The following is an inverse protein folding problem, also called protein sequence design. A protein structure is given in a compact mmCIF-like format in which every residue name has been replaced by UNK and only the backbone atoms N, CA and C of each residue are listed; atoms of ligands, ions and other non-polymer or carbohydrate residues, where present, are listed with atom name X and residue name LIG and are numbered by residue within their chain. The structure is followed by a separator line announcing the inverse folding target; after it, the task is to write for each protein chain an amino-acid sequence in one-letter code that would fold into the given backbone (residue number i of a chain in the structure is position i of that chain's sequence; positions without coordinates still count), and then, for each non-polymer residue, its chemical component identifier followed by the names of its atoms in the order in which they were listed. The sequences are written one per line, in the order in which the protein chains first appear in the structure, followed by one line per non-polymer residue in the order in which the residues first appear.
data_IF_380028451169
#
_entry.id   IF_380028451169
#
_cell.length_a   1.000
_cell.length_b   1.000
_cell.length_c   1.000
_cell.angle_alpha   90.00
_cell.angle_beta   90.00
_cell.angle_gamma   90.00
#
_symmetry.space_group_name_H-M   'P 1'
#
loop_
_entity.id
_entity.type
_entity.pdbx_description
1 polymer ?
#
# COMPACT_ATOMS: atom_id res chain seq x y z
N UNK A 1 15.38 -26.72 1.89
CA UNK A 1 14.47 -25.93 3.10
C UNK A 1 14.81 -26.02 4.60
N UNK A 2 15.82 -25.27 5.26
CA UNK A 2 16.96 -25.19 6.40
C UNK A 2 15.70 -25.17 7.34
N UNK A 3 16.22 -25.63 8.44
CA UNK A 3 15.21 -25.41 10.08
C UNK A 3 14.79 -24.10 10.06
N UNK A 4 16.05 -23.14 9.71
CA UNK A 4 15.78 -21.51 10.22
C UNK A 4 14.65 -20.53 8.99
N UNK A 5 14.78 -21.02 7.60
CA UNK A 5 13.90 -20.39 7.07
C UNK A 5 12.33 -20.84 7.36
N UNK A 6 12.01 -22.44 8.07
CA UNK A 6 10.82 -22.20 8.49
C UNK A 6 10.44 -21.35 9.56
N UNK A 7 11.02 -21.39 10.33
CA UNK A 7 11.05 -20.39 11.92
C UNK A 7 10.96 -18.97 11.31
N UNK A 8 11.33 -18.64 10.59
CA UNK A 8 10.88 -17.13 9.84
C UNK A 8 9.91 -17.32 9.23
N UNK A 9 9.54 -18.14 8.56
CA UNK A 9 7.71 -17.78 7.97
C UNK A 9 6.87 -18.56 8.47
N UNK A 10 7.39 -19.18 10.25
CA UNK A 10 6.40 -19.38 10.91
C UNK A 10 5.99 -17.70 11.84
N UNK A 11 6.84 -17.03 11.59
CA UNK A 11 6.82 -15.51 12.54
C UNK A 11 6.23 -14.83 11.54
N UNK A 12 6.49 -14.68 10.06
CA UNK A 12 5.88 -13.76 9.30
C UNK A 12 4.45 -14.72 9.12
N UNK A 13 3.93 -15.62 9.33
CA UNK A 13 2.49 -16.11 9.66
C UNK A 13 1.47 -15.29 10.48
N UNK A 14 2.39 -15.57 11.71
CA UNK A 14 2.09 -15.24 12.65
C UNK A 14 1.61 -13.50 12.78
N UNK A 15 2.71 -12.67 11.92
CA UNK A 15 2.58 -11.45 12.29
C UNK A 15 1.47 -11.54 11.18
N UNK A 16 1.21 -11.33 9.99
CA UNK A 16 0.17 -11.50 8.88
C UNK A 16 -1.35 -12.21 9.59
N UNK A 17 -1.36 -12.97 10.38
CA UNK A 17 -2.60 -13.61 10.76
C UNK A 17 -3.94 -13.10 10.03
N UNK A 18 -3.90 -11.75 10.77
CA UNK A 18 -5.38 -11.26 10.59
C UNK A 18 -6.02 -10.73 9.03
N UNK A 19 -4.26 -10.89 8.33
CA UNK A 19 -4.68 -11.06 7.08
C UNK A 19 -5.06 -12.13 6.04
N UNK A 20 -4.56 -13.24 6.86
CA UNK A 20 -4.88 -15.04 5.68
C UNK A 20 -6.30 -15.18 5.87
N UNK A 21 -6.92 -15.68 5.03
CA UNK A 21 -7.55 -16.28 4.67
C UNK A 21 -7.79 -17.60 6.07
N UNK A 22 -6.88 -18.51 5.58
CA UNK A 22 -6.54 -19.77 6.86
C UNK A 22 -5.56 -19.49 7.54
N UNK A 23 -5.96 -19.80 9.07
CA UNK A 23 -4.50 -19.52 10.04
C UNK A 23 -3.96 -20.58 10.38
N UNK A 24 -4.21 -21.68 9.29
CA UNK A 24 -3.64 -23.27 10.19
C UNK A 24 -2.25 -23.47 9.50
N UNK A 25 -1.11 -23.22 10.37
CA UNK A 25 0.28 -23.29 9.97
C UNK A 25 0.41 -24.61 8.81
N UNK A 26 -0.15 -25.45 9.52
CA UNK A 26 -0.26 -26.92 8.58
C UNK A 26 -0.06 -26.70 7.06
N UNK A 27 -1.40 -26.27 6.60
CA UNK A 27 -2.01 -25.75 5.52
C UNK A 27 -1.26 -24.67 4.79
N UNK A 28 -1.19 -23.71 5.48
CA UNK A 28 0.39 -22.80 4.59
C UNK A 28 1.45 -23.62 4.56
N UNK A 29 2.35 -24.02 5.49
CA UNK A 29 3.47 -24.86 5.34
C UNK A 29 3.04 -25.75 3.50
N UNK A 30 2.00 -26.49 3.85
CA UNK A 30 1.60 -27.46 2.39
C UNK A 30 1.44 -26.77 1.55
N UNK A 31 0.51 -25.26 1.40
CA UNK A 31 0.73 -24.53 0.42
C UNK A 31 1.86 -24.09 -0.44
N UNK A 32 2.69 -23.44 0.73
CA UNK A 32 4.24 -22.71 0.13
C UNK A 32 4.88 -23.93 -0.61
N UNK A 33 5.00 -25.20 -0.11
CA UNK A 33 5.90 -26.76 -0.74
C UNK A 33 4.84 -26.56 -1.78
N UNK A 34 3.70 -26.75 -2.11
CA UNK A 34 3.34 -26.95 -3.67
C UNK A 34 3.58 -25.83 -4.71
N UNK A 35 3.37 -24.11 -3.55
CA UNK A 35 3.90 -23.16 -4.79
C UNK A 35 5.79 -23.01 -5.41
N UNK A 36 5.97 -23.27 -4.37
CA UNK A 36 7.69 -23.55 -4.24
C UNK A 36 7.54 -24.99 -5.68
N UNK A 37 7.20 -26.12 -5.22
CA UNK A 37 7.26 -27.16 -6.39
C UNK A 37 6.76 -26.27 -7.96
N UNK A 38 6.06 -25.42 -8.33
CA UNK A 38 5.30 -25.36 -9.19
C UNK A 38 6.62 -24.09 -9.63
N UNK A 39 7.27 -23.24 -9.23
CA UNK A 39 7.99 -22.45 -9.44
C UNK A 39 8.96 -23.30 -10.09
N UNK A 40 9.72 -23.94 -9.62
CA UNK A 40 10.82 -25.07 -9.55
C UNK A 40 10.52 -26.29 -10.63
N UNK A 41 9.18 -26.17 -11.58
CA UNK A 41 8.43 -26.85 -12.71
C UNK A 41 8.61 -25.65 -13.33
N UNK A 42 8.64 -24.73 -13.15
CA UNK A 42 8.97 -23.66 -14.32
C UNK A 42 9.89 -23.10 -14.87
N UNK A 43 9.81 -23.51 -16.25
CA UNK A 43 11.65 -22.96 -17.05
C UNK A 43 11.66 -21.40 -16.78
N UNK A 44 11.17 -21.05 -16.66
CA UNK A 44 11.20 -19.28 -16.21
C UNK A 44 10.60 -19.39 -14.63
N UNK A 45 11.24 -18.38 -14.37
CA UNK A 45 11.34 -18.75 -12.70
C UNK A 45 10.72 -16.76 -12.93
N UNK A 46 10.17 -16.31 -11.60
CA UNK A 46 9.42 -14.58 -12.13
C UNK A 46 10.90 -14.06 -10.78
N UNK A 47 10.89 -12.79 -11.68
CA UNK A 47 11.95 -11.96 -11.51
C UNK A 47 11.62 -10.68 -10.47
N UNK A 48 10.25 -10.73 -10.45
CA UNK A 48 9.41 -9.99 -9.43
C UNK A 48 8.33 -10.29 -8.85
N UNK A 49 8.12 -9.84 -7.50
CA UNK A 49 6.78 -10.15 -7.19
C UNK A 49 5.55 -10.15 -7.96
N UNK A 50 5.46 -9.08 -8.65
CA UNK A 50 4.10 -9.23 -9.77
C UNK A 50 4.02 -10.29 -10.52
N UNK A 51 5.67 -10.49 -10.92
CA UNK A 51 5.38 -11.43 -11.78
C UNK A 51 4.49 -12.96 -11.23
N UNK A 52 5.54 -13.16 -9.95
CA UNK A 52 4.97 -14.24 -8.80
C UNK A 52 3.59 -14.09 -9.04
N UNK A 53 2.94 -12.79 -8.66
CA UNK A 53 1.36 -13.12 -8.73
C UNK A 53 0.53 -13.19 -9.79
N UNK A 54 1.20 -12.97 -10.78
CA UNK A 54 0.41 -13.14 -12.00
C UNK A 54 0.38 -14.92 -12.18
N UNK A 55 1.69 -15.26 -11.66
CA UNK A 55 1.49 -16.81 -12.09
C UNK A 55 0.92 -17.78 -10.99
N UNK A 56 0.76 -16.80 -9.94
CA UNK A 56 -0.05 -17.66 -8.21
C UNK A 56 -1.13 -17.74 -8.50
N UNK A 57 -2.09 -18.39 -9.43
CA UNK A 57 -2.86 -18.29 -9.28
C UNK A 57 -4.15 -18.60 -8.27
N UNK A 58 -5.83 -18.47 -8.78
CA UNK A 58 -6.43 -18.50 -6.99
C UNK A 58 -6.59 -19.87 -6.47
N UNK A 59 -5.19 -20.52 -6.61
CA UNK A 59 -4.56 -21.83 -6.10
C UNK A 59 -4.86 -22.02 -5.19
N UNK A 60 -3.97 -21.30 -4.52
CA UNK A 60 -3.15 -20.58 -3.40
C UNK A 60 -3.00 -19.28 -2.39
N UNK A 61 -4.62 -19.42 -2.38
CA UNK A 61 -5.27 -18.39 -1.80
C UNK A 61 -4.54 -17.25 -0.54
N UNK A 62 -3.27 -17.92 0.52
CA UNK A 62 -2.82 -17.62 1.63
C UNK A 62 -1.52 -17.08 1.03
N UNK A 63 -0.84 -17.70 -0.04
CA UNK A 63 0.96 -17.42 -0.85
C UNK A 63 0.17 -16.28 -1.92
N UNK A 64 -1.14 -16.04 -2.48
CA UNK A 64 -1.24 -15.00 -3.12
C UNK A 64 -1.45 -13.41 -2.69
N UNK A 65 -2.05 -13.87 -0.60
CA UNK A 65 -2.11 -13.21 -0.40
C UNK A 65 -0.41 -12.30 0.19
N UNK A 66 0.05 -12.88 0.64
CA UNK A 66 1.18 -12.75 1.27
C UNK A 66 2.66 -12.51 0.07
N UNK A 67 1.76 -12.78 -1.11
CA UNK A 67 2.60 -11.93 -2.49
C UNK A 67 1.87 -10.74 -2.74
N UNK A 68 0.68 -10.22 -2.52
CA UNK A 68 0.01 -9.29 -2.69
C UNK A 68 0.45 -8.32 -1.80
N UNK A 69 0.54 -8.40 -0.40
CA UNK A 69 1.21 -7.55 0.85
C UNK A 69 2.92 -7.01 0.43
N UNK A 70 3.88 -8.15 -0.21
CA UNK A 70 4.73 -7.93 -0.48
C UNK A 70 4.61 -7.38 -1.55
N UNK A 71 4.13 -7.04 -3.26
CA UNK A 71 3.36 -6.12 -4.12
C UNK A 71 3.18 -5.01 -3.52
N UNK A 72 2.71 -4.69 -2.58
CA UNK A 72 2.22 -3.63 -1.79
C UNK A 72 3.25 -2.64 -1.09
N UNK A 73 3.84 -3.50 0.00
CA UNK A 73 4.97 -3.14 0.46
C UNK A 73 5.84 -2.31 -0.42
N UNK A 74 6.20 -0.92 0.10
CA UNK A 74 7.37 -0.31 -0.88
C UNK A 74 8.33 -0.70 -0.82
N UNK A 75 8.80 -1.84 -2.04
CA UNK A 75 10.18 -2.05 -1.66
C UNK A 75 10.88 -1.03 -2.37
N UNK A 76 10.77 0.16 -3.21
CA UNK A 76 11.66 1.36 -3.34
C UNK A 76 11.47 2.31 -2.37
N UNK A 77 12.24 3.20 -1.91
CA UNK A 77 12.31 4.82 -1.13
C UNK A 77 11.71 5.74 -2.57
N UNK A 78 11.07 5.28 -4.16
CA UNK A 78 11.22 5.76 -5.26
C UNK A 78 9.77 6.59 -4.91
N UNK A 79 8.94 6.00 -4.27
CA UNK A 79 7.55 6.47 -4.36
C UNK A 79 7.24 7.05 -2.78
N UNK A 80 7.93 7.18 -1.76
CA UNK A 80 8.45 8.04 -0.99
C UNK A 80 8.84 9.52 -1.42
N UNK A 81 10.03 9.35 -2.27
CA UNK A 81 10.85 10.44 -2.44
C UNK A 81 10.19 11.12 -3.67
N UNK A 82 9.02 10.60 -4.18
CA UNK A 82 8.23 11.22 -5.27
C UNK A 82 6.83 12.24 -4.43
N UNK A 83 6.79 11.60 -3.01
CA UNK A 83 5.98 12.53 -2.48
C UNK A 83 6.72 13.17 -1.68
N UNK A 84 7.60 12.80 -1.06
CA UNK A 84 8.29 14.06 -0.38
C UNK A 84 9.10 15.20 -1.14
N UNK A 85 9.16 15.06 -2.73
CA UNK A 85 9.72 16.25 -3.46
C UNK A 85 8.63 16.99 -3.98
N UNK A 86 7.32 16.05 -4.29
CA UNK A 86 6.02 17.35 -4.24
C UNK A 86 5.50 17.94 -2.83
N UNK A 87 5.79 17.53 -2.02
CA UNK A 87 5.87 17.85 -0.35
C UNK A 87 7.06 18.99 -0.23
N UNK A 88 7.81 18.92 -0.40
CA UNK A 88 9.28 19.70 -0.64
C UNK A 88 8.92 20.74 -1.45
N UNK A 89 7.53 21.17 -2.74
CA UNK A 89 7.27 22.19 -3.67
C UNK A 89 6.33 22.73 -2.74
N UNK A 90 5.71 22.37 -2.10
CA UNK A 90 4.26 22.79 -1.72
C UNK A 90 5.14 23.37 -0.30
N UNK A 91 5.42 23.06 0.63
CA UNK A 91 6.50 23.76 1.41
C UNK A 91 7.67 24.75 1.15
N UNK A 92 8.29 24.87 0.27
CA UNK A 92 8.84 26.25 -0.26
C UNK A 92 8.32 27.04 -0.90
N UNK A 93 7.22 26.89 -1.42
CA UNK A 93 6.57 27.65 -2.36
C UNK A 93 5.98 28.65 -0.80
N UNK A 94 5.32 27.95 0.57
CA UNK A 94 4.44 28.70 1.13
C UNK A 94 5.45 28.94 2.50
N UNK A 95 6.58 28.94 2.52
CA UNK A 95 7.26 29.13 3.81
C UNK A 95 7.50 29.93 4.93
N UNK A 96 7.09 30.88 4.16
CA UNK A 96 6.98 31.89 5.18
C UNK A 96 5.21 32.24 6.07
N UNK A 97 4.96 31.65 5.88
CA UNK A 97 3.50 31.39 6.88
C UNK A 97 2.85 30.46 6.83
N UNK A 98 2.71 29.21 6.72
CA UNK A 98 2.28 28.31 6.45
C UNK A 98 1.75 27.62 8.17
N UNK A 99 0.45 26.96 8.55
CA UNK A 99 0.15 26.53 9.44
C UNK A 99 -0.15 24.70 9.60
N UNK A 100 0.55 23.71 10.03
CA UNK A 100 0.14 22.09 9.29
C UNK A 100 -1.36 21.87 9.18
N UNK A 101 -2.40 22.90 9.39
CA UNK A 101 -3.72 22.86 8.89
C UNK A 101 -3.77 22.91 7.66
N UNK A 102 -3.43 23.56 7.19
CA UNK A 102 -3.42 24.50 5.59
C UNK A 102 -2.38 23.47 5.12
N UNK A 103 -1.53 22.77 5.36
CA UNK A 103 0.08 21.87 4.86
C UNK A 103 -0.83 20.42 4.59
N UNK A 104 -1.41 20.19 5.74
CA UNK A 104 -2.25 19.09 5.16
C UNK A 104 -3.70 19.00 4.30
N UNK A 105 -4.44 20.01 4.22
CA UNK A 105 -5.43 20.22 3.39
C UNK A 105 -4.85 20.49 1.69
N UNK A 106 -3.42 21.03 1.51
CA UNK A 106 -3.09 21.08 0.11
C UNK A 106 -2.05 19.97 -0.18
N UNK A 107 -1.83 18.68 0.77
CA UNK A 107 -1.27 17.51 0.49
C UNK A 107 -2.14 17.17 -0.02
N UNK A 108 -3.50 17.00 0.61
CA UNK A 108 -4.38 16.48 0.36
C UNK A 108 -5.32 16.63 -0.97
N UNK A 109 -4.65 18.01 -0.84
CA UNK A 109 -5.48 18.28 -2.73
C UNK A 109 -4.51 17.88 -4.10
N UNK A 110 -3.43 17.97 -3.88
CA UNK A 110 -2.15 17.48 -4.60
C UNK A 110 -2.16 16.02 -4.93
N UNK A 111 -2.16 15.17 -3.55
CA UNK A 111 -2.61 13.82 -3.82
C UNK A 111 -3.60 13.28 -4.82
N UNK A 112 -4.90 14.12 -4.31
CA UNK A 112 -6.29 13.76 -5.01
C UNK A 112 -6.60 14.23 -6.41
N UNK A 113 -5.11 15.18 -6.97
CA UNK A 113 -5.31 15.96 -8.23
C UNK A 113 -6.66 15.19 -9.05
N UNK A 114 -6.83 13.83 -9.30
CA UNK A 114 -7.65 13.00 -10.51
C UNK A 114 -8.96 13.09 -10.00
N UNK A 115 -9.54 14.05 -8.24
CA UNK A 115 -10.98 14.12 -8.42
C UNK A 115 -10.70 15.81 -8.60
N UNK A 116 -12.18 15.65 -9.61
CA UNK A 116 -12.93 16.55 -10.05
C UNK A 116 -14.21 17.29 -8.90
N UNK A 117 -13.26 18.69 -8.48
CA UNK A 117 -14.30 19.21 -7.24
C UNK A 117 -15.52 20.06 -7.90
N UNK A 118 -16.41 20.11 -7.77
CA UNK A 118 -17.58 20.93 -8.48
C UNK A 118 -17.79 21.83 -8.05
N UNK A 119 -18.32 23.04 -8.18
CA UNK A 119 -18.02 24.31 -7.47
C UNK A 119 -19.56 24.29 -7.22
N UNK A 120 -20.38 23.40 -7.44
CA UNK A 120 -21.94 23.56 -6.77
C UNK A 120 -21.71 22.88 -5.53
N UNK A 121 -21.62 21.70 -5.58
CA UNK A 121 -20.98 20.93 -4.60
C UNK A 121 -19.98 21.74 -3.22
N UNK A 122 -18.88 22.53 -3.37
CA UNK A 122 -18.22 23.06 -2.44
C UNK A 122 -19.09 24.13 -2.10
N UNK A 123 -19.85 25.00 -2.52
CA UNK A 123 -20.83 25.62 -2.67
C UNK A 123 -21.97 25.48 -1.75
N UNK A 124 -23.21 24.55 -1.82
CA UNK A 124 -23.98 24.06 -0.99
C UNK A 124 -22.79 23.10 0.63
N UNK A 125 -22.20 22.24 0.52
CA UNK A 125 -21.25 22.35 1.33
C UNK A 125 -21.00 23.22 2.11
N UNK A 126 -20.17 24.71 2.01
CA UNK A 126 -19.76 25.87 2.61
C UNK A 126 -21.65 26.69 3.19
N UNK A 127 -22.90 26.41 2.52
CA UNK A 127 -23.51 27.15 2.88
C UNK A 127 -24.38 26.35 3.90
N UNK A 128 -24.03 25.18 4.42
CA UNK A 128 -24.38 24.27 5.50
C UNK A 128 -23.50 24.38 6.24
N UNK A 129 -22.18 24.85 6.68
CA UNK A 129 -21.46 25.31 7.66
C UNK A 129 -21.86 26.82 8.36
N UNK A 130 -20.82 26.97 9.16
CA UNK A 130 -20.99 28.11 10.01
C UNK A 130 -20.57 29.62 9.02
N UNK A 131 -21.79 30.54 8.93
CA UNK A 131 -21.25 31.85 8.12
C UNK A 131 -19.95 32.18 8.29
N UNK A 132 -19.16 31.98 9.60
CA UNK A 132 -17.60 32.53 9.75
C UNK A 132 -17.00 31.33 9.89
N UNK A 133 -16.58 31.04 8.05
CA UNK A 133 -15.44 30.13 8.05
C UNK A 133 -14.45 30.73 8.06
N UNK A 134 -13.66 30.75 9.01
CA UNK A 134 -12.12 30.95 9.22
C UNK A 134 -10.95 30.41 8.13
N UNK A 135 -10.94 30.89 6.93
CA UNK A 135 -10.20 30.03 5.61
C UNK A 135 -8.81 30.24 6.62
N UNK A 136 -7.89 29.23 7.06
CA UNK A 136 -7.00 29.07 7.08
C UNK A 136 -5.69 29.45 6.16
N UNK A 137 -5.32 31.39 5.75
CA UNK A 137 -4.98 31.49 4.77
C UNK A 137 -3.74 32.07 4.47
#
# INVERSE_FOLDING_TARGET
MSTLEKDEFISLIEFYNDDLVDNNKDILISELKLWQRKILALDKQPKNAMDALIICNDMYPNIYKLLQILATLPVSTASSERSFSSLKRIKTYLRNTMSEKRLNGLAMLSINRLISVDAKEVLDELSTSKRRVDFIL
#
